data_IF_340631767425
#
_entry.id   IF_340631767425
#
_cell.length_a   1.000
_cell.length_b   1.000
_cell.length_c   1.000
_cell.angle_alpha   90.00
_cell.angle_beta   90.00
_cell.angle_gamma   90.00
#
_symmetry.space_group_name_H-M   'P 1'
#
loop_
_entity.id
_entity.type
_entity.pdbx_description
1 polymer ?
#
# COMPACT_ATOMS: atom_id res chain seq x y z
N UNK A 1 -7.22 9.86 -3.44
CA UNK A 1 -7.35 8.23 -3.16
C UNK A 1 -6.60 8.73 -1.70
N UNK A 2 -7.30 7.38 -0.84
CA UNK A 2 -6.81 7.71 0.67
C UNK A 2 -6.31 6.18 0.83
N UNK A 3 -5.07 6.32 2.17
CA UNK A 3 -4.66 4.60 2.60
C UNK A 3 -5.06 4.32 3.91
N UNK A 4 -6.22 2.94 4.14
CA UNK A 4 -6.67 3.09 5.36
C UNK A 4 -5.57 2.92 6.47
N UNK A 5 -6.31 3.10 7.94
CA UNK A 5 -4.96 2.71 8.83
C UNK A 5 -4.02 1.70 8.99
N UNK A 6 -5.44 0.68 8.67
CA UNK A 6 -4.80 -1.34 8.57
C UNK A 6 -3.98 -1.31 7.19
N UNK A 7 -4.19 -0.57 6.63
CA UNK A 7 -2.78 -0.20 5.18
C UNK A 7 -1.58 0.02 5.42
N UNK A 8 -1.47 1.28 6.69
CA UNK A 8 -0.40 1.74 6.98
C UNK A 8 -0.16 0.81 8.24
N UNK A 9 -0.65 0.37 9.09
CA UNK A 9 0.06 -0.63 10.21
C UNK A 9 0.63 -1.69 9.76
N UNK A 10 0.38 -2.05 8.69
CA UNK A 10 1.22 -3.61 7.93
C UNK A 10 2.60 -2.49 7.63
N UNK A 11 2.80 -1.61 6.73
CA UNK A 11 4.10 -1.05 6.68
C UNK A 11 5.11 -0.78 7.92
N UNK A 12 3.95 0.00 8.97
CA UNK A 12 4.68 -0.11 10.43
C UNK A 12 5.37 -1.22 10.53
N UNK A 13 4.70 -2.46 10.84
CA UNK A 13 4.93 -3.90 11.22
C UNK A 13 5.74 -4.15 10.56
N UNK A 14 6.72 -4.32 9.36
CA UNK A 14 7.65 -4.37 8.18
C UNK A 14 8.54 -3.60 8.28
N UNK A 15 8.69 -2.27 8.86
CA UNK A 15 9.81 -1.69 8.92
C UNK A 15 10.38 -1.31 10.23
N UNK A 16 9.74 -2.25 11.44
CA UNK A 16 10.06 -2.54 13.10
C UNK A 16 10.95 -3.23 12.38
N UNK A 17 10.87 -4.57 11.97
CA UNK A 17 11.95 -5.66 11.98
C UNK A 17 13.77 -5.27 11.55
N UNK A 18 13.67 -4.10 10.76
CA UNK A 18 14.81 -3.65 10.67
C UNK A 18 15.66 -3.11 11.60
N UNK A 19 17.00 -2.83 12.35
CA UNK A 19 17.71 -2.24 12.86
C UNK A 19 17.18 -0.61 13.63
N UNK A 20 17.49 -0.36 14.11
CA UNK A 20 17.17 1.20 14.51
C UNK A 20 17.09 2.15 13.65
N UNK A 21 19.45 2.77 13.45
CA UNK A 21 19.91 2.72 12.51
C UNK A 21 19.17 2.82 11.16
N UNK A 22 18.69 1.90 10.88
CA UNK A 22 18.12 2.02 9.20
C UNK A 22 16.65 2.69 8.79
N UNK A 23 15.97 2.46 10.09
CA UNK A 23 14.85 2.61 10.47
C UNK A 23 14.00 3.79 9.32
N UNK A 24 14.69 4.87 9.64
CA UNK A 24 14.10 6.06 8.92
C UNK A 24 14.89 6.13 7.20
N UNK A 25 15.53 5.62 6.84
CA UNK A 25 15.79 4.83 5.17
C UNK A 25 14.56 4.30 4.36
N UNK A 26 14.98 3.29 5.73
CA UNK A 26 13.77 1.42 5.02
C UNK A 26 12.51 2.30 4.75
N UNK A 27 11.87 3.28 5.82
CA UNK A 27 10.99 4.04 5.69
C UNK A 27 10.52 4.26 4.34
N UNK A 28 11.31 5.19 3.98
CA UNK A 28 11.29 6.58 2.99
C UNK A 28 11.64 5.44 1.57
N UNK A 29 11.91 4.24 1.49
CA UNK A 29 12.29 3.28 0.22
C UNK A 29 10.42 2.71 0.25
N UNK A 30 10.55 1.98 1.77
CA UNK A 30 9.22 1.37 1.11
C UNK A 30 7.83 2.47 0.81
N UNK A 31 8.31 3.51 1.27
CA UNK A 31 6.71 4.17 1.14
C UNK A 31 6.81 4.61 -0.55
N UNK A 32 7.92 5.13 -1.05
CA UNK A 32 8.28 5.28 -1.88
C UNK A 32 7.67 3.78 -3.40
N UNK A 33 8.18 2.56 -2.85
CA UNK A 33 7.89 1.64 -3.53
C UNK A 33 6.48 1.13 -3.71
N UNK A 34 5.40 1.71 -2.14
CA UNK A 34 4.38 1.59 -2.32
C UNK A 34 3.82 2.27 -3.30
N UNK A 35 3.80 3.70 -3.67
CA UNK A 35 3.67 4.63 -4.14
C UNK A 35 4.18 4.44 -5.74
N UNK A 36 4.95 3.44 -6.07
CA UNK A 36 5.05 3.04 -7.44
C UNK A 36 4.35 1.71 -7.73
N UNK A 37 4.07 1.20 -6.73
CA UNK A 37 2.90 0.11 -6.89
C UNK A 37 1.74 0.35 -6.89
N UNK A 38 1.65 1.51 -6.72
CA UNK A 38 -0.08 1.92 -6.48
C UNK A 38 -0.38 2.57 -7.96
N UNK A 39 0.39 3.43 -8.06
CA UNK A 39 0.72 4.40 -9.66
C UNK A 39 0.69 3.50 -10.84
N UNK A 40 1.36 2.16 -10.64
CA UNK A 40 1.44 0.85 -11.67
C UNK A 40 -0.04 0.18 -11.56
N UNK A 41 -0.42 -0.08 -10.26
CA UNK A 41 -1.89 -1.03 -10.84
C UNK A 41 -2.64 0.24 -11.09
N UNK A 42 -3.45 1.42 -10.29
CA UNK A 42 -4.09 2.00 -10.89
C UNK A 42 -4.44 2.54 -12.89
N UNK A 43 -2.77 2.78 -12.89
CA UNK A 43 -2.33 2.60 -14.86
C UNK A 43 -3.05 1.88 -15.44
N UNK A 44 -3.10 0.73 -14.78
CA UNK A 44 -3.40 -0.74 -15.11
C UNK A 44 -4.72 -0.77 -15.39
N UNK A 45 -5.88 -0.31 -14.66
CA UNK A 45 -6.40 -0.61 -14.04
C UNK A 45 -6.94 -1.37 -12.70
N UNK A 46 -7.86 -1.10 -11.91
CA UNK A 46 -7.85 -1.56 -10.16
C UNK A 46 -9.35 -2.22 -10.75
N UNK A 47 -9.27 -3.31 -10.06
CA UNK A 47 -10.77 -4.27 -9.41
C UNK A 47 -10.98 -4.02 -8.08
N UNK A 48 -11.94 -3.66 -7.80
CA UNK A 48 -12.73 -3.27 -6.29
C UNK A 48 -12.63 -4.26 -5.54
N UNK A 49 -12.51 -4.85 -4.07
CA UNK A 49 -12.56 -5.88 -3.37
C UNK A 49 -12.00 -7.00 -3.77
N UNK A 50 -10.66 -7.08 -5.01
CA UNK A 50 -10.22 -7.99 -5.37
C UNK A 50 -8.47 -8.09 -4.58
N UNK A 51 -7.63 -8.59 -4.41
CA UNK A 51 -6.53 -8.73 -4.46
C UNK A 51 -5.55 -8.45 -5.49
N UNK A 52 -4.80 -7.50 -5.35
CA UNK A 52 -3.78 -7.55 -7.01
C UNK A 52 -2.38 -7.55 -6.09
N UNK A 53 -1.42 -8.69 -7.01
CA UNK A 53 0.06 -8.34 -6.32
C UNK A 53 0.62 -7.93 -7.62
N UNK A 54 1.52 -6.73 -7.19
CA UNK A 54 2.10 -6.05 -8.18
C UNK A 54 3.54 -5.05 -7.46
N UNK A 55 4.50 -5.25 -8.03
CA UNK A 55 5.65 -4.63 -7.41
C UNK A 55 6.43 -5.18 -6.11
N UNK A 56 6.00 -6.24 -5.65
CA UNK A 56 6.42 -6.88 -4.74
C UNK A 56 5.27 -6.76 -3.44
N UNK A 57 4.09 -5.79 -3.69
CA UNK A 57 2.84 -5.16 -2.93
C UNK A 57 1.50 -6.47 -3.35
N UNK A 58 1.09 -6.90 -2.38
CA UNK A 58 -0.18 -6.90 -2.07
C UNK A 58 -1.42 -5.91 -1.70
N UNK A 59 -1.68 -5.69 -2.31
CA UNK A 59 -2.90 -4.69 -2.60
C UNK A 59 -4.35 -4.86 -2.72
N UNK A 60 -5.67 -4.25 -1.72
CA UNK A 60 -6.72 -4.35 -2.14
C UNK A 60 -7.34 -2.63 -1.88
N UNK A 61 -8.10 -2.47 -2.94
CA UNK A 61 -8.52 -1.27 -3.26
C UNK A 61 -10.28 -1.47 -3.12
N UNK A 62 -10.63 -0.31 -2.64
CA UNK A 62 -12.53 -0.31 -2.38
C UNK A 62 -12.82 1.03 -2.59
N UNK A 63 -14.18 0.65 -3.29
CA UNK A 63 -14.54 2.28 -3.91
C UNK A 63 -16.45 1.56 -3.36
N UNK A 64 -16.83 2.27 -1.70
CA UNK A 64 -18.22 1.77 -1.81
C UNK A 64 -19.17 2.76 -2.42
N UNK A 65 -20.73 2.84 -2.64
CA UNK A 65 -21.52 3.56 -3.78
C UNK A 65 -21.40 4.83 -2.81
N UNK A 66 -21.25 5.85 -3.29
CA UNK A 66 -21.49 7.27 -2.88
C UNK A 66 -19.59 7.67 -2.60
N UNK A 67 -18.78 6.75 -2.66
CA UNK A 67 -17.49 6.94 -2.10
C UNK A 67 -17.04 8.32 -3.20
N UNK A 68 -16.39 9.48 -3.16
CA UNK A 68 -15.68 10.12 -4.42
C UNK A 68 -14.86 9.66 -4.88
N UNK A 69 -13.61 9.28 -4.02
CA UNK A 69 -12.67 8.39 -4.34
C UNK A 69 -12.05 6.89 -4.05
N UNK A 70 -11.44 5.81 -4.67
CA UNK A 70 -11.10 4.66 -3.59
C UNK A 70 -10.56 5.30 -2.40
N UNK A 71 -10.10 3.79 -1.88
CA UNK A 71 -9.66 3.71 -0.65
C UNK A 71 -8.72 2.49 -1.25
N UNK A 72 -7.63 2.55 -0.51
CA UNK A 72 -6.59 1.73 -0.21
C UNK A 72 -6.89 0.68 0.94
N UNK A 73 -7.19 -0.14 0.92
CA UNK A 73 -7.69 -0.72 2.40
C UNK A 73 -6.84 -1.82 2.94
N UNK A 74 -5.97 -2.38 2.21
CA UNK A 74 -5.05 -3.37 2.21
C UNK A 74 -3.41 -3.25 1.53
N UNK A 75 -2.35 -3.25 1.94
CA UNK A 75 -1.19 -3.14 1.63
C UNK A 75 -0.09 -3.95 2.21
N UNK A 76 0.36 -4.88 1.92
CA UNK A 76 1.34 -5.89 2.39
C UNK A 76 2.57 -5.73 1.43
N UNK A 77 3.77 -4.98 1.78
CA UNK A 77 5.02 -5.67 1.28
C UNK A 77 5.39 -6.99 1.53
N UNK A 78 5.86 -7.69 0.57
CA UNK A 78 6.09 -9.41 0.49
C UNK A 78 7.63 -9.50 -0.11
#
# INVERSE_FOLDING_TARGET
MWVHPNATKHMEEYVKRYTSHSYSINQQALLTSFKSAVDYATKKGIEYNKLVNVRGWELKFSKKEGDILPVIMHAVYR
#
